data_IF_065788687151
#
_entry.id   IF_065788687151
#
_cell.length_a   1.000
_cell.length_b   1.000
_cell.length_c   1.000
_cell.angle_alpha   90.00
_cell.angle_beta   90.00
_cell.angle_gamma   90.00
#
_symmetry.space_group_name_H-M   'P 1'
#
loop_
_entity.id
_entity.type
_entity.pdbx_description
1 polymer ?
#
# COMPACT_ATOMS: atom_id res chain seq x y z
N UNK A 1 -17.07 -2.44 1.02
CA UNK A 1 -16.09 -2.14 1.87
C UNK A 1 -14.69 -2.00 1.08
N UNK A 2 -14.05 -0.88 0.71
CA UNK A 2 -12.61 -0.76 -0.08
C UNK A 2 -11.94 -1.11 0.71
N UNK A 3 -10.74 -1.37 0.03
CA UNK A 3 -9.67 -2.28 0.72
C UNK A 3 -8.82 -0.94 1.05
N UNK A 4 -8.90 -0.98 2.64
CA UNK A 4 -7.76 0.07 3.18
C UNK A 4 -6.84 -0.35 3.44
N UNK A 5 -5.29 0.01 3.18
CA UNK A 5 -4.35 -0.42 3.87
C UNK A 5 -4.46 0.15 5.45
N UNK A 6 -4.37 0.05 6.12
CA UNK A 6 -4.58 0.16 7.29
C UNK A 6 -3.07 0.24 8.28
N UNK A 7 -2.93 0.89 9.11
CA UNK A 7 -1.67 0.87 9.89
C UNK A 7 -1.99 -0.28 11.14
N UNK A 8 -1.15 -1.53 10.92
CA UNK A 8 -1.29 -2.59 12.22
C UNK A 8 -0.96 -1.90 13.66
N UNK A 9 -0.02 -1.11 13.96
CA UNK A 9 -0.07 -0.54 15.11
C UNK A 9 -1.80 -0.10 15.26
N UNK A 10 -2.22 0.90 14.86
CA UNK A 10 -3.98 1.30 14.90
C UNK A 10 -4.34 0.16 15.11
N UNK A 11 -4.35 -0.73 14.42
CA UNK A 11 -5.24 -2.06 15.12
C UNK A 11 -4.84 -2.62 16.27
N UNK A 12 -3.64 -2.91 16.35
CA UNK A 12 -3.13 -3.23 18.05
C UNK A 12 -3.62 -2.08 19.19
N UNK A 13 -3.48 -1.07 18.98
CA UNK A 13 -4.15 0.14 19.40
C UNK A 13 -5.60 -0.13 20.00
N UNK A 14 -6.44 -0.39 18.89
CA UNK A 14 -7.52 -0.61 19.01
C UNK A 14 -8.22 -1.85 19.77
N UNK A 15 -7.24 -3.09 19.55
CA UNK A 15 -7.28 -4.23 20.54
C UNK A 15 -7.06 -4.15 21.92
N UNK A 16 -5.93 -3.20 21.68
CA UNK A 16 -5.55 -3.14 23.17
C UNK A 16 -6.67 -2.10 24.25
N UNK A 17 -6.99 -1.02 23.68
CA UNK A 17 -8.01 -0.60 24.39
C UNK A 17 -9.13 -1.08 24.43
N UNK A 18 -10.11 -2.04 23.12
CA UNK A 18 -11.22 -3.15 23.82
C UNK A 18 -10.36 -3.92 25.19
N UNK A 19 -9.10 -4.39 24.61
CA UNK A 19 -9.09 -5.43 25.80
C UNK A 19 -9.14 -4.79 27.55
N UNK A 20 -8.49 -3.97 27.73
CA UNK A 20 -8.52 -2.96 29.03
C UNK A 20 -9.77 -2.65 29.07
N UNK A 21 -10.79 -2.41 28.20
CA UNK A 21 -12.45 -3.04 28.77
C UNK A 21 -12.94 -3.65 29.40
N UNK A 22 -12.89 -4.92 28.14
CA UNK A 22 -13.48 -6.02 28.30
C UNK A 22 -13.48 -6.08 30.14
N UNK A 23 -12.30 -6.28 30.52
CA UNK A 23 -11.79 -6.11 31.81
C UNK A 23 -13.20 -5.46 32.37
N UNK A 24 -13.74 -5.09 31.93
CA UNK A 24 -14.50 -4.43 33.06
C UNK A 24 -16.24 -4.57 32.62
N UNK A 25 -16.79 -5.77 31.91
CA UNK A 25 -17.59 -6.58 31.88
C UNK A 25 -18.08 -6.43 30.41
N UNK A 26 -18.00 -6.72 29.48
CA UNK A 26 -18.65 -6.35 28.46
C UNK A 26 -18.81 -7.57 27.39
N UNK A 27 -20.28 -8.21 27.34
CA UNK A 27 -20.77 -9.65 26.49
C UNK A 27 -19.97 -9.64 25.01
N UNK A 28 -19.16 -10.78 25.12
CA UNK A 28 -17.92 -10.85 23.80
C UNK A 28 -18.55 -10.49 22.47
N UNK A 29 -19.99 -10.57 22.04
CA UNK A 29 -20.55 -9.87 20.95
C UNK A 29 -20.45 -8.43 20.65
N UNK A 30 -21.05 -7.80 21.49
CA UNK A 30 -20.53 -6.99 21.84
C UNK A 30 -19.29 -5.96 21.32
N UNK A 31 -18.24 -6.68 21.78
CA UNK A 31 -16.94 -6.41 21.48
C UNK A 31 -16.17 -5.99 20.47
N UNK A 32 -17.20 -7.69 19.89
CA UNK A 32 -16.27 -7.33 18.21
C UNK A 32 -17.12 -6.77 17.40
N UNK A 33 -18.59 -6.61 17.34
CA UNK A 33 -18.76 -5.11 16.41
C UNK A 33 -18.36 -4.00 16.67
N UNK A 34 -17.80 -3.82 17.74
CA UNK A 34 -17.08 -2.09 18.28
C UNK A 34 -16.14 -2.05 17.47
N UNK A 35 -15.40 -3.41 17.60
CA UNK A 35 -14.11 -3.35 17.20
C UNK A 35 -13.91 -3.28 15.64
N UNK A 36 -14.95 -3.70 14.87
CA UNK A 36 -15.03 -4.03 13.58
C UNK A 36 -15.54 -2.67 12.99
N UNK A 37 -16.16 -1.70 13.90
CA UNK A 37 -16.56 -0.63 13.61
C UNK A 37 -15.52 0.42 13.87
N UNK A 38 -14.58 0.11 14.47
CA UNK A 38 -13.73 1.06 15.27
C UNK A 38 -12.62 0.86 13.94
N UNK A 39 -12.03 -0.61 13.13
CA UNK A 39 -11.47 -0.76 12.61
C UNK A 39 -11.56 -0.01 11.02
N UNK A 40 -13.11 -0.29 10.87
CA UNK A 40 -13.52 0.21 9.16
C UNK A 40 -13.49 1.78 9.37
N UNK A 41 -13.66 2.28 10.45
CA UNK A 41 -13.39 3.71 10.31
C UNK A 41 -12.04 4.37 10.84
N UNK A 42 -10.77 3.58 10.42
CA UNK A 42 -9.47 4.07 10.66
C UNK A 42 -9.45 4.96 9.16
N UNK A 43 -8.82 5.67 9.07
CA UNK A 43 -8.03 6.41 7.79
C UNK A 43 -7.27 5.12 7.01
N UNK A 44 -7.30 5.11 5.98
CA UNK A 44 -6.03 4.23 5.31
C UNK A 44 -4.83 5.14 5.69
N UNK A 45 -4.20 4.57 5.85
CA UNK A 45 -2.44 5.21 5.90
C UNK A 45 -1.66 5.42 5.10
N UNK A 46 -2.33 4.77 4.03
CA UNK A 46 -1.69 5.71 2.58
C UNK A 46 -2.88 5.56 1.61
N UNK A 47 -3.22 6.57 0.57
CA UNK A 47 -3.80 6.65 -0.55
C UNK A 47 -3.48 5.23 -1.69
N UNK A 48 -4.02 4.54 -1.41
CA UNK A 48 -3.53 3.06 -2.49
C UNK A 48 -3.28 3.98 -3.82
N UNK A 49 -4.91 4.34 -4.51
CA UNK A 49 -4.87 5.09 -5.56
C UNK A 49 -3.91 5.96 -6.20
N UNK A 50 -3.90 6.75 -5.30
CA UNK A 50 -2.20 7.65 -6.04
C UNK A 50 -1.32 7.23 -5.61
N UNK A 51 -0.49 6.04 -4.53
CA UNK A 51 -0.06 5.44 -4.67
C UNK A 51 1.02 4.66 -6.18
N UNK A 52 -0.32 3.93 -6.78
CA UNK A 52 -0.04 3.30 -8.15
C UNK A 52 -0.37 4.11 -8.97
N UNK A 53 -0.98 5.70 -8.61
CA UNK A 53 -1.24 6.97 -10.08
C UNK A 53 1.11 7.53 -9.83
N UNK A 54 1.30 7.89 -8.66
CA UNK A 54 2.66 8.08 -8.95
C UNK A 54 3.82 6.79 -9.83
N UNK A 55 3.61 6.04 -9.15
CA UNK A 55 4.23 4.75 -9.41
C UNK A 55 4.06 4.49 -10.79
N UNK A 56 2.52 4.51 -11.71
CA UNK A 56 2.94 4.84 -12.86
C UNK A 56 3.52 5.72 -13.96
N UNK A 57 3.50 7.21 -13.05
CA UNK A 57 4.00 7.84 -13.58
C UNK A 57 5.65 8.14 -13.35
N UNK A 58 6.30 7.49 -12.60
CA UNK A 58 7.51 6.86 -12.54
C UNK A 58 8.24 5.93 -13.51
N UNK A 59 6.76 4.78 -13.97
CA UNK A 59 7.20 4.26 -15.36
C UNK A 59 7.60 4.79 -16.09
N UNK A 60 6.21 5.43 -16.63
CA UNK A 60 6.47 6.18 -17.69
C UNK A 60 7.35 7.19 -18.38
N UNK A 61 8.07 7.76 -17.38
CA UNK A 61 8.98 8.30 -17.29
C UNK A 61 10.00 7.90 -17.49
N UNK A 62 10.42 6.26 -16.76
CA UNK A 62 11.56 5.33 -16.75
C UNK A 62 11.46 4.98 -18.03
N UNK A 63 10.53 4.59 -18.64
CA UNK A 63 10.27 4.21 -20.49
C UNK A 63 10.76 5.25 -20.95
N UNK A 64 10.17 6.53 -20.96
CA UNK A 64 10.53 7.52 -21.78
C UNK A 64 12.10 7.83 -21.98
N UNK A 65 12.79 7.71 -20.74
CA UNK A 65 13.80 7.67 -20.68
C UNK A 65 14.87 6.55 -21.24
N UNK A 66 14.47 4.99 -21.38
CA UNK A 66 15.17 4.33 -21.84
C UNK A 66 15.34 4.23 -23.15
N UNK A 67 13.78 4.93 -23.91
CA UNK A 67 13.98 5.42 -24.92
C UNK A 67 14.74 6.70 -26.22
N UNK A 68 14.86 7.25 -24.58
CA UNK A 68 16.11 8.43 -25.32
C UNK A 68 17.15 7.86 -24.96
N UNK A 69 17.61 6.83 -24.17
CA UNK A 69 19.16 6.46 -24.37
C UNK A 69 19.37 5.40 -25.42
N UNK A 70 18.38 4.75 -25.88
CA UNK A 70 18.58 4.02 -26.97
C UNK A 70 18.86 4.72 -28.22
N UNK A 71 18.16 5.80 -28.35
CA UNK A 71 18.46 7.07 -29.65
C UNK A 71 19.63 7.47 -29.61
N UNK A 72 20.20 7.33 -28.65
CA UNK A 72 21.58 7.65 -28.73
C UNK A 72 22.21 6.70 -28.80
N UNK A 73 22.59 5.22 -28.52
CA UNK A 73 23.12 3.91 -28.33
C UNK A 73 24.22 4.21 -26.71
N UNK A 74 23.25 4.68 -25.44
CA UNK A 74 23.45 4.62 -24.82
C UNK A 74 23.10 3.47 -23.87
N UNK A 75 23.22 2.10 -24.37
CA UNK A 75 22.97 0.99 -24.13
C UNK A 75 22.88 0.87 -22.12
N UNK A 76 23.64 1.59 -22.13
CA UNK A 76 24.36 0.94 -20.21
C UNK A 76 23.05 2.00 -19.63
N UNK A 77 22.75 3.49 -19.65
CA UNK A 77 21.54 4.06 -19.40
C UNK A 77 20.17 3.42 -19.75
N UNK A 78 20.41 2.94 -20.79
CA UNK A 78 19.10 2.56 -21.30
C UNK A 78 18.51 0.84 -20.44
N UNK A 79 19.65 0.61 -19.91
CA UNK A 79 19.06 -0.85 -19.87
C UNK A 79 18.94 -0.50 -18.00
N UNK A 80 19.49 0.67 -17.43
CA UNK A 80 19.25 1.03 -15.77
C UNK A 80 17.78 1.51 -16.20
N UNK A 81 17.25 2.08 -17.01
CA UNK A 81 16.44 2.86 -17.19
C UNK A 81 14.93 1.85 -17.15
N UNK A 82 15.75 1.08 -17.82
CA UNK A 82 14.50 -0.32 -18.17
C UNK A 82 14.06 -1.21 -16.93
N UNK A 83 15.33 -1.22 -16.06
CA UNK A 83 15.24 -1.90 -14.96
C UNK A 83 14.30 -1.23 -14.08
N UNK A 84 14.66 0.06 -13.82
CA UNK A 84 13.46 1.00 -12.91
C UNK A 84 12.08 0.86 -13.69
N UNK A 85 11.59 1.41 -14.58
CA UNK A 85 10.14 0.89 -15.37
C UNK A 85 9.85 -0.61 -14.65
N UNK A 86 10.32 -1.52 -15.23
CA UNK A 86 10.31 -3.10 -14.07
C UNK A 86 9.98 -2.92 -12.96
N UNK A 87 10.71 -2.44 -12.15
CA UNK A 87 10.77 -2.20 -10.65
C UNK A 87 9.48 -1.42 -10.07
N UNK A 88 9.56 -0.27 -11.25
CA UNK A 88 8.16 0.10 -10.61
C UNK A 88 6.63 -0.73 -10.99
N UNK A 89 6.63 -1.15 -12.06
CA UNK A 89 5.56 -2.25 -12.75
C UNK A 89 5.59 -3.35 -11.45
N UNK A 90 6.44 -4.12 -11.12
CA UNK A 90 6.56 -4.69 -9.47
C UNK A 90 5.95 -4.40 -8.64
N UNK A 91 6.24 -2.96 -8.09
CA UNK A 91 5.66 -2.38 -7.12
C UNK A 91 4.34 -2.08 -7.60
N UNK A 92 3.78 -1.62 -8.20
CA UNK A 92 2.24 -1.26 -8.64
C UNK A 92 1.71 -3.06 -8.49
N UNK A 93 2.14 -3.91 -8.87
CA UNK A 93 1.60 -5.19 -8.69
C UNK A 93 1.49 -5.67 -6.89
N UNK A 94 2.37 -5.46 -6.21
CA UNK A 94 2.73 -5.30 -4.65
C UNK A 94 1.58 -4.73 -4.01
N UNK A 95 1.39 -3.84 -4.56
CA UNK A 95 0.44 -2.76 -3.88
C UNK A 95 -1.01 -3.28 -4.32
N UNK A 96 -1.26 -3.35 -5.23
CA UNK A 96 -2.03 -3.72 -5.87
C UNK A 96 -2.82 -5.26 -5.04
N UNK A 97 -1.98 -5.65 -4.80
CA UNK A 97 -2.51 -7.49 -4.12
C UNK A 97 -2.37 -6.64 -2.73
N UNK A 98 -1.97 -5.72 -2.19
CA UNK A 98 -1.65 -5.45 -0.30
C UNK A 98 -0.86 -5.96 0.11
N UNK A 99 0.42 -6.41 -0.73
CA UNK A 99 1.15 -7.41 0.02
C UNK A 99 1.94 -8.27 -0.94
N UNK A 100 3.27 -8.49 -0.76
CA UNK A 100 3.95 -9.48 -0.82
C UNK A 100 3.28 -11.00 -0.22
N UNK A 101 3.20 -12.25 -0.88
CA UNK A 101 2.93 -13.48 -0.36
C UNK A 101 3.82 -14.13 0.00
#
# INVERSE_FOLDING_TARGET
MEDKLISANAVITILENARFRAGKDLSKAYLIADLQEQIERLPAAFDKEKIIEDLKDWKEDAEKWAAKYDEIGDTDNMDIRDTESRAFGQAIEIVEKGGVE
#
